data_IF_422192181958
#
_entry.id   IF_422192181958
#
_cell.length_a   1.000
_cell.length_b   1.000
_cell.length_c   1.000
_cell.angle_alpha   90.00
_cell.angle_beta   90.00
_cell.angle_gamma   90.00
#
_symmetry.space_group_name_H-M   'P 1'
#
loop_
_entity.id
_entity.type
_entity.pdbx_description
1 polymer ?
#
# COMPACT_ATOMS: atom_id res chain seq x y z
N UNK A 1 -20.24 4.39 -32.23
CA UNK A 1 -19.46 3.85 -32.36
C UNK A 1 -18.86 2.55 -31.10
N UNK A 2 -19.80 2.89 -29.65
CA UNK A 2 -19.28 2.12 -28.53
C UNK A 2 -19.94 0.61 -29.11
N UNK A 3 -21.12 0.92 -29.12
CA UNK A 3 -22.32 -0.07 -29.57
C UNK A 3 -22.13 -1.00 -30.69
N UNK A 4 -21.34 -0.63 -31.62
CA UNK A 4 -21.06 -1.89 -33.22
C UNK A 4 -19.89 -2.41 -32.09
N UNK A 5 -18.84 -1.88 -31.33
CA UNK A 5 -18.10 -3.04 -30.41
C UNK A 5 -18.51 -4.37 -29.94
N UNK A 6 -19.48 -3.78 -29.03
CA UNK A 6 -19.81 -4.16 -27.73
C UNK A 6 -20.35 -5.85 -27.98
N UNK A 7 -20.74 -6.25 -28.80
CA UNK A 7 -21.20 -7.53 -28.81
C UNK A 7 -20.01 -8.65 -29.13
N UNK A 8 -18.74 -8.16 -29.23
CA UNK A 8 -17.80 -8.96 -29.30
C UNK A 8 -16.63 -8.76 -27.95
N UNK A 9 -17.39 -8.20 -26.96
CA UNK A 9 -16.57 -8.03 -25.58
C UNK A 9 -17.81 -8.87 -24.41
N UNK A 10 -16.97 -9.28 -23.65
CA UNK A 10 -17.89 -9.83 -22.60
C UNK A 10 -17.75 -8.46 -21.23
N UNK A 11 -16.95 -8.12 -21.45
CA UNK A 11 -16.99 -6.86 -20.32
C UNK A 11 -18.07 -5.47 -21.21
N UNK A 12 -17.42 -4.32 -19.90
CA UNK A 12 -17.85 -3.18 -20.51
C UNK A 12 -16.53 -2.34 -21.17
N UNK A 13 -16.60 -1.04 -21.81
CA UNK A 13 -15.87 -0.25 -22.53
C UNK A 13 -15.64 1.00 -21.64
N UNK A 14 -14.25 0.85 -21.18
CA UNK A 14 -14.48 2.05 -20.45
C UNK A 14 -13.65 3.70 -21.27
N UNK A 15 -14.86 4.15 -22.25
CA UNK A 15 -14.56 5.07 -23.00
C UNK A 15 -15.71 6.29 -22.50
N UNK A 16 -15.23 7.41 -22.77
CA UNK A 16 -15.76 8.58 -22.35
C UNK A 16 -16.51 9.15 -23.64
N UNK A 17 -17.60 9.44 -23.56
CA UNK A 17 -18.36 10.45 -24.38
C UNK A 17 -17.98 12.28 -24.08
N UNK A 18 -17.92 12.35 -24.99
CA UNK A 18 -17.68 14.00 -24.30
C UNK A 18 -18.67 14.65 -25.26
N UNK A 19 -19.25 15.69 -24.54
CA UNK A 19 -20.35 16.71 -24.96
C UNK A 19 -20.20 18.05 -25.13
N UNK A 20 -20.81 18.77 -25.73
CA UNK A 20 -20.49 19.71 -25.78
C UNK A 20 -20.84 21.16 -24.58
N UNK A 21 -20.49 22.44 -24.32
CA UNK A 21 -20.65 22.90 -23.25
C UNK A 21 -22.11 23.27 -23.11
N UNK A 22 -23.14 23.42 -24.04
CA UNK A 22 -23.87 23.76 -24.65
C UNK A 22 -25.23 22.58 -23.71
N UNK A 23 -24.56 21.57 -23.76
CA UNK A 23 -25.54 20.45 -23.91
C UNK A 23 -26.63 20.43 -22.42
N UNK A 24 -27.88 20.22 -22.62
CA UNK A 24 -28.56 20.08 -21.60
C UNK A 24 -29.06 19.12 -20.73
N UNK A 25 -30.12 18.81 -19.70
CA UNK A 25 -30.24 18.09 -18.87
C UNK A 25 -30.69 16.70 -19.92
N UNK A 26 -31.97 17.30 -20.53
CA UNK A 26 -32.96 16.84 -21.40
C UNK A 26 -31.99 15.29 -22.56
N UNK A 27 -30.63 16.78 -22.93
CA UNK A 27 -29.88 15.22 -23.74
C UNK A 27 -28.87 14.78 -23.49
N UNK A 28 -28.73 15.18 -22.18
CA UNK A 28 -27.94 14.18 -20.86
C UNK A 28 -29.18 12.51 -21.17
N UNK A 29 -30.30 13.14 -20.36
CA UNK A 29 -31.23 11.87 -20.36
C UNK A 29 -31.41 10.99 -21.43
N UNK A 30 -31.77 11.66 -22.90
CA UNK A 30 -31.45 11.14 -24.20
C UNK A 30 -30.61 10.16 -24.55
N UNK A 31 -29.14 10.92 -24.15
CA UNK A 31 -28.17 9.97 -24.23
C UNK A 31 -27.77 8.31 -22.90
N UNK A 32 -28.23 8.55 -22.32
CA UNK A 32 -28.59 7.88 -20.96
C UNK A 32 -29.59 6.10 -22.14
N UNK A 33 -30.49 6.97 -22.01
CA UNK A 33 -31.66 6.02 -23.07
C UNK A 33 -31.21 5.39 -24.37
N UNK A 34 -30.70 6.06 -24.77
CA UNK A 34 -30.16 5.28 -26.07
C UNK A 34 -28.64 4.69 -26.05
N UNK A 35 -27.91 4.68 -25.03
CA UNK A 35 -27.11 4.06 -24.46
C UNK A 35 -27.56 2.62 -23.98
N UNK A 36 -28.54 2.68 -23.55
CA UNK A 36 -28.79 1.53 -22.96
C UNK A 36 -29.83 0.65 -24.38
N UNK A 37 -30.49 1.32 -24.92
CA UNK A 37 -31.26 0.83 -25.92
C UNK A 37 -30.09 0.16 -27.05
N UNK A 38 -28.79 0.53 -27.37
CA UNK A 38 -27.96 0.64 -28.15
C UNK A 38 -26.86 -0.77 -27.44
N UNK A 39 -27.62 -1.06 -26.06
CA UNK A 39 -26.95 -2.45 -25.75
C UNK A 39 -25.34 -2.36 -24.59
N UNK A 40 -25.53 -1.29 -24.46
CA UNK A 40 -24.29 -0.91 -23.85
C UNK A 40 -24.25 -0.79 -22.43
N UNK A 41 -22.94 -1.52 -21.52
CA UNK A 41 -22.90 -2.09 -20.39
C UNK A 41 -22.54 -1.16 -19.59
N UNK A 42 -21.95 -0.22 -20.11
CA UNK A 42 -21.77 0.92 -19.36
C UNK A 42 -21.35 2.24 -20.07
N UNK A 43 -21.96 3.64 -19.73
CA UNK A 43 -21.71 4.89 -20.04
C UNK A 43 -20.87 6.07 -19.77
N UNK A 44 -20.04 6.68 -20.18
CA UNK A 44 -19.18 7.97 -18.99
C UNK A 44 -19.23 9.22 -20.13
N UNK A 45 -20.07 10.19 -19.61
CA UNK A 45 -20.44 11.64 -20.04
C UNK A 45 -19.39 12.72 -19.54
N UNK A 46 -18.82 12.72 -20.39
CA UNK A 46 -17.74 14.25 -20.05
C UNK A 46 -18.43 15.60 -20.71
N UNK A 47 -19.31 16.41 -19.70
CA UNK A 47 -19.77 17.76 -20.70
C UNK A 47 -18.44 18.77 -20.31
N UNK A 48 -18.12 19.39 -21.71
CA UNK A 48 -17.25 20.42 -21.93
C UNK A 48 -17.39 21.54 -21.00
N UNK A 49 -16.57 22.62 -20.20
CA UNK A 49 -16.29 23.00 -19.09
C UNK A 49 -16.76 22.49 -17.81
N UNK A 50 -17.45 21.50 -17.29
CA UNK A 50 -17.69 21.09 -16.17
C UNK A 50 -17.10 21.07 -15.32
N UNK A 51 -16.00 21.68 -14.90
CA UNK A 51 -14.79 21.26 -13.83
C UNK A 51 -14.23 22.57 -14.23
N UNK A 52 -13.89 23.12 -13.08
CA UNK A 52 -12.88 24.45 -12.84
C UNK A 52 -11.82 24.56 -13.19
N UNK A 53 -11.33 23.31 -13.72
CA UNK A 53 -9.69 22.79 -14.65
C UNK A 53 -9.86 22.28 -15.44
N UNK A 54 -9.49 22.37 -16.67
CA UNK A 54 -9.33 20.98 -17.56
C UNK A 54 -8.07 20.94 -18.43
N UNK A 55 -7.32 19.73 -18.57
CA UNK A 55 -5.85 19.80 -18.69
C UNK A 55 -5.98 20.13 -20.45
N UNK A 56 -7.01 20.27 -21.00
CA UNK A 56 -7.03 20.57 -22.60
C UNK A 56 -8.20 21.70 -23.05
N UNK A 57 -7.98 22.28 -22.88
CA UNK A 57 -8.88 23.44 -23.62
C UNK A 57 -9.12 23.92 -25.16
N UNK A 58 -10.40 23.32 -25.88
CA UNK A 58 -10.34 23.53 -27.44
C UNK A 58 -10.33 24.99 -27.34
N UNK A 59 -9.80 26.13 -27.92
CA UNK A 59 -9.90 27.54 -27.82
C UNK A 59 -10.82 27.21 -29.47
N UNK A 60 -12.08 27.27 -29.80
CA UNK A 60 -12.61 27.44 -30.81
C UNK A 60 -13.18 29.02 -30.78
N UNK A 61 -11.98 29.57 -31.98
CA UNK A 61 -12.36 30.97 -32.42
C UNK A 61 -13.35 31.64 -32.08
N UNK A 62 -13.27 32.97 -31.22
CA UNK A 62 -13.98 33.67 -30.86
C UNK A 62 -13.52 34.91 -32.07
N UNK A 63 -13.20 34.65 -32.90
CA UNK A 63 -12.77 35.94 -33.82
C UNK A 63 -13.71 36.98 -34.81
N UNK A 64 -14.42 37.65 -33.72
CA UNK A 64 -15.05 39.47 -34.49
C UNK A 64 -15.10 40.06 -33.58
N UNK A 65 -14.28 40.75 -33.37
CA UNK A 65 -14.10 42.44 -33.30
C UNK A 65 -13.08 42.98 -32.72
N UNK A 66 -12.27 44.08 -33.98
CA UNK A 66 -11.65 45.46 -33.32
C UNK A 66 -10.35 44.79 -32.56
N UNK A 67 -8.98 44.79 -33.23
CA UNK A 67 -7.65 44.99 -32.78
C UNK A 67 -7.10 45.81 -33.35
N UNK A 68 -6.46 46.28 -31.95
CA UNK A 68 -5.47 47.26 -32.43
C UNK A 68 -4.91 48.40 -31.43
N UNK A 69 -5.65 48.55 -30.00
CA UNK A 69 -4.50 48.52 -29.05
C UNK A 69 -4.81 47.56 -27.93
N UNK A 70 -4.72 46.25 -27.95
CA UNK A 70 -4.69 45.07 -27.23
C UNK A 70 -3.46 44.49 -27.80
N UNK A 71 -3.20 44.36 -28.73
CA UNK A 71 -2.17 43.31 -29.17
C UNK A 71 -0.49 43.78 -28.88
N UNK A 72 -0.26 44.77 -27.83
CA UNK A 72 0.85 45.49 -27.53
C UNK A 72 1.47 44.15 -26.02
N UNK A 73 -0.03 44.49 -25.57
CA UNK A 73 -0.77 43.74 -23.92
C UNK A 73 -0.68 42.39 -24.04
N UNK A 74 -1.00 41.78 -25.57
CA UNK A 74 -0.62 40.24 -25.30
C UNK A 74 0.67 39.45 -25.53
N UNK A 75 1.36 40.23 -26.41
CA UNK A 75 2.66 39.95 -26.57
C UNK A 75 3.61 40.07 -25.07
N UNK A 76 3.59 41.41 -24.81
CA UNK A 76 3.93 41.59 -23.13
C UNK A 76 3.57 40.45 -22.10
N UNK A 77 2.50 40.04 -21.70
CA UNK A 77 2.05 38.85 -21.11
C UNK A 77 2.34 36.98 -21.73
N UNK A 78 2.52 37.61 -22.93
CA UNK A 78 2.81 35.95 -23.43
C UNK A 78 4.47 36.31 -23.28
N UNK A 79 4.93 36.41 -23.08
CA UNK A 79 6.83 37.00 -23.25
C UNK A 79 7.18 36.90 -21.64
N UNK A 80 6.13 37.22 -20.93
CA UNK A 80 6.41 37.15 -19.28
C UNK A 80 5.56 35.88 -18.84
N UNK A 81 4.83 35.14 -19.47
CA UNK A 81 4.40 34.04 -19.18
C UNK A 81 5.26 32.63 -19.78
N UNK A 82 6.00 32.80 -20.81
CA UNK A 82 6.98 32.01 -21.22
C UNK A 82 8.11 32.19 -20.65
N UNK A 83 8.62 33.06 -19.42
CA UNK A 83 9.91 33.41 -18.98
C UNK A 83 9.26 32.30 -17.63
N UNK A 84 8.29 32.63 -16.59
CA UNK A 84 7.39 31.93 -16.08
C UNK A 84 7.84 30.36 -16.22
N UNK A 85 7.19 30.21 -17.88
CA UNK A 85 7.06 28.44 -18.19
C UNK A 85 8.78 28.17 -17.88
N UNK A 86 9.73 28.84 -18.42
CA UNK A 86 10.76 28.44 -18.56
C UNK A 86 11.73 28.18 -16.97
N UNK A 87 10.97 29.17 -16.41
CA UNK A 87 11.91 29.17 -14.91
C UNK A 87 10.95 27.33 -14.12
N UNK A 88 9.71 27.39 -14.39
CA UNK A 88 9.35 26.37 -13.97
C UNK A 88 9.82 24.92 -14.52
N UNK A 89 9.72 24.85 -15.85
CA UNK A 89 10.60 24.01 -16.37
C UNK A 89 11.99 23.25 -15.96
N UNK A 90 12.96 24.27 -15.62
CA UNK A 90 13.77 24.29 -14.94
C UNK A 90 13.88 23.70 -13.22
N UNK A 91 12.85 24.19 -12.98
CA UNK A 91 12.31 23.49 -11.46
C UNK A 91 11.83 21.83 -11.33
N UNK A 92 11.34 21.72 -12.25
CA UNK A 92 10.59 20.34 -12.81
C UNK A 92 11.68 19.43 -13.23
N UNK A 93 12.54 20.18 -14.33
CA UNK A 93 13.62 19.29 -14.47
C UNK A 93 14.46 18.76 -13.29
N UNK A 94 15.13 19.49 -12.32
CA UNK A 94 15.60 19.67 -11.24
C UNK A 94 15.05 18.64 -10.54
N UNK A 95 13.37 18.37 -10.00
CA UNK A 95 13.01 17.70 -9.10
C UNK A 95 13.05 16.33 -9.87
N UNK A 96 12.58 16.05 -10.92
CA UNK A 96 12.66 14.57 -11.97
C UNK A 96 13.71 14.23 -11.20
N UNK A 97 14.86 15.11 -11.60
CA UNK A 97 16.25 14.33 -11.31
C UNK A 97 16.52 14.10 -9.77
N UNK A 98 16.22 14.78 -8.77
CA UNK A 98 15.72 14.39 -7.15
C UNK A 98 14.74 12.78 -7.52
N UNK A 99 13.61 13.10 -8.35
CA UNK A 99 12.98 11.67 -7.73
C UNK A 99 13.63 10.59 -8.66
N UNK A 100 14.40 10.64 -9.59
CA UNK A 100 15.01 9.87 -10.11
C UNK A 100 16.09 9.01 -9.55
N UNK A 101 16.59 9.38 -8.03
CA UNK A 101 17.58 8.74 -7.57
C UNK A 101 16.91 7.82 -6.85
N UNK A 102 17.29 6.47 -7.03
CA UNK A 102 16.51 5.37 -6.46
C UNK A 102 16.91 5.47 -4.66
N UNK A 103 15.61 6.38 -3.98
CA UNK A 103 15.17 6.21 -2.16
C UNK A 103 15.75 5.21 -2.12
N UNK A 104 17.40 4.60 -1.62
CA UNK A 104 17.04 3.38 -1.30
C UNK A 104 16.40 3.28 0.28
N UNK A 105 14.98 2.85 0.57
CA UNK A 105 14.89 2.95 1.97
C UNK A 105 15.31 1.64 2.61
N UNK A 106 16.72 2.40 2.81
CA UNK A 106 17.43 0.95 3.98
C UNK A 106 16.59 0.85 4.88
N UNK A 107 16.27 -0.29 5.25
CA UNK A 107 15.30 -0.83 6.57
C UNK A 107 16.21 -0.18 8.14
N UNK A 108 16.12 0.86 7.85
CA UNK A 108 16.83 1.32 9.66
C UNK A 108 15.73 0.95 10.89
N UNK A 109 16.72 -0.19 11.65
CA UNK A 109 17.00 -0.56 12.52
C UNK A 109 16.24 0.21 14.04
N UNK A 110 14.76 -0.09 14.17
CA UNK A 110 14.68 0.34 15.56
C UNK A 110 15.03 -0.26 16.84
N UNK A 111 16.08 -0.20 17.62
CA UNK A 111 16.10 -0.29 18.70
C UNK A 111 14.86 -0.07 19.97
N UNK A 112 14.76 -0.98 21.10
CA UNK A 112 13.95 -1.25 21.56
C UNK A 112 14.64 -0.36 23.24
N UNK A 113 14.28 0.24 24.04
CA UNK A 113 14.33 1.25 24.94
C UNK A 113 15.10 0.59 26.02
N UNK A 114 15.53 1.07 26.72
CA UNK A 114 16.70 0.23 27.96
C UNK A 114 15.20 -0.11 28.62
N UNK A 115 14.66 0.92 29.13
CA UNK A 115 13.35 0.06 30.25
C UNK A 115 12.10 0.04 29.35
N UNK A 116 11.58 -1.44 29.09
CA UNK A 116 10.59 -1.64 28.57
C UNK A 116 9.53 -2.47 28.92
N UNK A 117 8.21 -2.41 28.80
CA UNK A 117 7.42 -3.73 28.92
C UNK A 117 8.10 -5.64 28.30
N UNK A 118 7.46 -6.26 28.85
CA UNK A 118 7.67 -7.67 28.54
C UNK A 118 6.91 -8.50 28.95
N UNK A 119 6.64 -9.54 28.39
CA UNK A 119 5.71 -10.90 29.01
C UNK A 119 6.56 -11.94 28.60
N UNK A 120 6.45 -12.97 29.74
CA UNK A 120 6.59 -13.55 29.80
C UNK A 120 6.43 -15.16 30.05
N UNK A 121 5.96 -16.07 28.91
CA UNK A 121 5.17 -17.43 30.14
C UNK A 121 5.78 -18.54 29.40
N UNK A 122 5.74 -19.38 30.44
CA UNK A 122 6.11 -21.17 30.06
C UNK A 122 5.87 -21.55 29.37
N UNK A 123 5.78 -22.42 28.54
CA UNK A 123 5.31 -23.63 27.67
C UNK A 123 6.38 -25.06 27.69
N UNK A 124 5.44 -25.86 27.71
CA UNK A 124 5.52 -27.23 27.40
C UNK A 124 5.14 -27.51 26.23
N UNK A 125 6.20 -28.42 25.42
CA UNK A 125 5.71 -29.17 24.24
C UNK A 125 6.44 -30.41 23.83
N UNK A 126 5.53 -32.01 24.11
CA UNK A 126 6.14 -32.80 24.34
C UNK A 126 7.00 -33.13 25.34
N UNK A 127 8.29 -33.33 25.52
CA UNK A 127 9.52 -33.41 26.78
C UNK A 127 9.79 -32.25 26.92
N UNK A 128 9.76 -31.28 25.80
CA UNK A 128 10.77 -29.89 26.00
C UNK A 128 9.67 -28.97 26.57
N UNK A 129 10.43 -28.40 27.61
CA UNK A 129 10.17 -27.14 28.31
C UNK A 129 10.73 -26.13 28.03
N UNK A 130 10.25 -24.99 28.44
CA UNK A 130 11.41 -23.34 28.45
C UNK A 130 9.79 -22.40 28.83
N UNK A 131 10.75 -21.25 28.88
CA UNK A 131 9.94 -19.88 28.44
C UNK A 131 10.06 -18.96 27.14
N UNK A 132 9.12 -18.42 27.10
CA UNK A 132 9.11 -17.65 26.34
C UNK A 132 9.07 -15.96 26.81
N UNK A 133 9.99 -15.15 26.25
CA UNK A 133 9.76 -13.68 26.31
C UNK A 133 10.09 -13.08 25.12
N UNK A 134 8.57 -12.32 25.32
CA UNK A 134 8.11 -11.16 24.61
C UNK A 134 8.49 -10.15 24.71
N UNK A 135 9.53 -8.97 24.27
CA UNK A 135 9.84 -7.91 24.98
C UNK A 135 9.28 -6.47 23.68
N UNK A 136 8.00 -5.78 24.11
CA UNK A 136 7.03 -4.71 23.77
C UNK A 136 7.91 -3.81 23.74
N UNK A 137 7.40 -2.84 22.34
CA UNK A 137 7.71 -1.09 22.20
C UNK A 137 6.99 -0.17 23.26
N UNK A 138 6.83 0.73 23.37
CA UNK A 138 6.07 1.47 24.27
C UNK A 138 4.30 1.35 23.76
N UNK A 139 4.39 1.66 22.14
CA UNK A 139 3.30 1.27 21.49
C UNK A 139 2.70 0.07 21.72
N UNK A 140 3.18 -1.24 22.20
CA UNK A 140 2.49 -2.33 22.45
C UNK A 140 3.07 -3.24 21.28
N UNK A 141 3.31 -3.17 20.35
CA UNK A 141 4.31 -3.89 19.33
C UNK A 141 5.33 -4.68 19.95
N UNK A 142 5.30 -5.96 19.34
CA UNK A 142 6.30 -7.13 19.59
C UNK A 142 7.54 -6.60 18.99
N UNK A 143 8.81 -6.27 19.92
CA UNK A 143 10.01 -5.59 19.14
C UNK A 143 11.25 -6.76 19.19
N UNK A 144 10.97 -7.58 19.95
CA UNK A 144 12.05 -8.82 20.53
C UNK A 144 11.44 -10.02 21.08
N UNK A 145 11.90 -11.25 20.60
CA UNK A 145 11.69 -12.78 21.31
C UNK A 145 12.70 -13.36 21.56
N UNK A 146 12.53 -13.80 22.90
CA UNK A 146 13.66 -14.73 23.26
C UNK A 146 12.77 -16.25 23.84
N UNK A 147 13.43 -16.99 23.51
CA UNK A 147 12.84 -18.72 23.68
C UNK A 147 14.04 -19.51 24.25
N UNK A 148 13.91 -19.69 25.58
CA UNK A 148 14.47 -20.12 26.25
C UNK A 148 14.30 -21.87 26.20
N UNK A 149 15.07 -22.93 25.82
CA UNK A 149 14.27 -24.23 25.70
C UNK A 149 14.99 -25.29 26.31
N UNK A 150 14.75 -26.02 27.19
CA UNK A 150 15.06 -26.51 28.37
C UNK A 150 16.57 -27.12 28.80
N UNK A 151 17.52 -28.27 28.83
CA UNK A 151 18.77 -28.70 29.26
C UNK A 151 20.15 -27.76 28.91
N UNK A 152 20.62 -26.38 28.84
CA UNK A 152 21.38 -25.49 28.86
C UNK A 152 22.62 -26.21 28.18
N UNK A 153 22.72 -25.92 26.76
CA UNK A 153 23.78 -26.42 25.89
C UNK A 153 23.23 -27.55 25.26
N UNK A 154 22.03 -27.95 24.65
CA UNK A 154 21.34 -28.96 23.97
C UNK A 154 21.27 -28.48 22.24
N UNK A 155 21.27 -28.89 21.91
CA UNK A 155 21.03 -28.21 19.81
C UNK A 155 19.97 -27.41 19.89
N UNK A 156 19.07 -28.12 20.40
CA UNK A 156 17.72 -27.45 20.70
C UNK A 156 17.76 -26.07 21.02
N UNK A 157 18.48 -25.81 22.05
CA UNK A 157 18.55 -24.43 22.78
C UNK A 157 19.85 -23.16 22.34
N UNK A 158 20.64 -24.25 21.49
CA UNK A 158 21.37 -22.87 20.48
C UNK A 158 20.89 -22.97 19.39
N UNK A 159 20.04 -23.57 18.77
CA UNK A 159 19.22 -23.46 17.71
C UNK A 159 18.05 -22.20 17.59
N UNK A 160 17.63 -22.60 18.85
CA UNK A 160 16.02 -21.68 19.46
C UNK A 160 16.94 -20.20 20.19
N UNK A 161 18.16 -20.08 20.64
CA UNK A 161 18.94 -18.71 21.37
C UNK A 161 19.21 -17.95 19.58
N UNK A 162 19.92 -19.05 18.53
CA UNK A 162 20.08 -17.76 17.18
C UNK A 162 18.60 -17.81 16.69
N UNK A 163 17.36 -18.51 16.51
CA UNK A 163 16.38 -18.10 16.20
C UNK A 163 15.49 -17.22 16.58
N UNK A 164 15.58 -16.66 17.91
CA UNK A 164 15.44 -15.92 19.22
C UNK A 164 16.41 -14.58 18.53
N UNK A 165 17.52 -14.26 18.35
CA UNK A 165 18.20 -13.75 17.76
C UNK A 165 17.77 -12.65 16.13
N UNK A 166 17.00 -13.55 15.63
CA UNK A 166 17.17 -13.56 13.91
C UNK A 166 15.59 -12.87 13.92
N UNK A 167 14.72 -13.81 14.67
CA UNK A 167 13.56 -12.88 14.50
C UNK A 167 13.34 -11.50 15.28
N UNK A 168 14.13 -11.15 16.74
CA UNK A 168 14.43 -9.95 17.31
C UNK A 168 14.65 -9.33 16.44
N UNK A 169 15.92 -9.79 15.67
CA UNK A 169 16.96 -8.44 14.30
C UNK A 169 15.23 -8.07 13.05
N UNK A 170 14.84 -9.21 12.85
CA UNK A 170 13.89 -8.90 11.70
C UNK A 170 12.52 -8.33 12.70
N UNK A 171 12.53 -8.30 13.75
CA UNK A 171 10.99 -7.00 13.90
C UNK A 171 11.37 -5.83 14.01
N UNK A 172 12.66 -5.65 14.33
CA UNK A 172 13.46 -4.34 15.17
C UNK A 172 13.86 -3.38 13.60
N UNK A 173 13.41 -4.34 12.52
CA UNK A 173 14.13 -3.88 10.82
C UNK A 173 12.52 -3.66 10.30
N UNK A 174 11.73 -3.84 11.19
CA UNK A 174 10.11 -3.50 10.66
C UNK A 174 9.42 -4.89 9.88
N UNK A 175 10.20 -6.18 9.62
CA UNK A 175 9.49 -7.06 9.56
C UNK A 175 8.00 -6.94 10.32
N UNK A 176 6.63 -7.20 9.75
CA UNK A 176 5.76 -7.11 10.76
C UNK A 176 5.23 -8.61 11.31
N UNK A 177 5.00 -8.96 12.70
CA UNK A 177 4.62 -9.99 13.26
C UNK A 177 3.80 -11.24 12.77
N UNK A 178 2.55 -10.69 12.08
CA UNK A 178 2.10 -11.46 11.10
C UNK A 178 2.94 -12.03 10.08
N UNK A 179 3.55 -11.76 9.71
CA UNK A 179 4.40 -12.32 8.68
C UNK A 179 5.02 -13.84 9.17
N UNK A 180 5.45 -13.45 10.54
CA UNK A 180 6.69 -14.96 10.81
C UNK A 180 5.23 -15.61 11.53
N UNK A 181 4.01 -15.25 12.05
CA UNK A 181 2.91 -16.20 12.66
C UNK A 181 2.46 -16.83 11.20
N UNK A 182 2.25 -16.68 10.01
CA UNK A 182 1.59 -17.18 8.88
C UNK A 182 3.14 -18.36 8.27
N UNK A 183 4.06 -17.64 8.36
CA UNK A 183 5.20 -18.61 8.38
C UNK A 183 5.56 -19.71 9.06
N UNK A 184 5.31 -19.83 10.25
CA UNK A 184 6.11 -20.25 11.29
C UNK A 184 4.74 -21.33 11.63
N UNK A 185 3.42 -20.81 11.65
CA UNK A 185 2.70 -21.95 12.15
C UNK A 185 2.01 -23.12 11.28
N UNK A 186 1.50 -24.10 11.76
CA UNK A 186 1.89 -25.54 11.03
C UNK A 186 3.35 -25.87 10.64
N UNK A 187 4.32 -25.37 10.96
CA UNK A 187 5.55 -25.75 10.99
C UNK A 187 5.98 -27.18 11.67
N UNK A 188 6.76 -27.44 10.73
CA UNK A 188 7.14 -29.36 11.83
C UNK A 188 8.18 -30.34 11.82
N UNK A 189 8.39 -29.76 12.78
CA UNK A 189 9.57 -30.98 13.55
C UNK A 189 9.26 -31.43 15.12
N UNK A 190 10.53 -32.05 15.54
CA UNK A 190 10.42 -31.99 16.85
C UNK A 190 11.41 -31.28 17.85
N UNK A 191 10.48 -30.58 19.01
CA UNK A 191 9.72 -31.73 19.80
C UNK A 191 8.18 -31.13 19.42
N UNK A 192 7.52 -32.00 19.03
CA UNK A 192 6.28 -31.86 18.55
C UNK A 192 5.40 -32.64 19.85
N UNK A 193 4.06 -32.61 20.00
CA UNK A 193 3.13 -33.46 20.87
C UNK A 193 1.87 -32.80 21.78
N UNK A 194 1.75 -32.45 22.66
CA UNK A 194 0.74 -32.21 24.01
C UNK A 194 1.22 -30.75 24.93
N UNK A 195 0.72 -29.86 24.66
CA UNK A 195 1.48 -28.93 25.57
C UNK A 195 0.25 -28.64 26.66
N UNK A 196 0.76 -27.13 27.26
CA UNK A 196 0.32 -27.33 28.80
C UNK A 196 -0.47 -25.67 28.91
N UNK A 197 -0.92 -25.23 27.51
CA UNK A 197 -1.68 -24.27 27.12
C UNK A 197 -2.97 -24.79 27.36
N UNK A 198 -3.86 -24.07 27.93
CA UNK A 198 -5.50 -24.15 27.45
C UNK A 198 -6.08 -23.97 26.36
N UNK A 199 -5.66 -22.94 25.60
CA UNK A 199 -5.95 -21.89 24.29
C UNK A 199 -5.19 -23.37 23.18
N UNK A 200 -4.17 -23.72 23.40
CA UNK A 200 -3.32 -24.46 22.58
C UNK A 200 -2.75 -25.68 23.25
N UNK A 201 -3.71 -26.77 22.64
CA UNK A 201 -3.57 -28.26 23.14
C UNK A 201 -2.12 -29.21 22.36
N UNK A 202 -2.45 -28.96 21.41
CA UNK A 202 -1.79 -29.59 20.45
C UNK A 202 -0.58 -28.60 19.61
N UNK A 203 0.97 -28.86 19.62
CA UNK A 203 1.68 -27.99 18.59
C UNK A 203 2.43 -29.11 17.97
N UNK A 204 2.50 -28.69 16.75
CA UNK A 204 3.26 -29.42 15.56
C UNK A 204 4.74 -29.05 15.65
N UNK A 205 5.31 -28.14 16.71
CA UNK A 205 6.55 -28.08 16.92
C UNK A 205 6.81 -27.07 17.48
N UNK A 206 7.78 -27.02 18.41
CA UNK A 206 8.25 -26.08 19.38
C UNK A 206 7.93 -24.11 18.78
N UNK A 207 8.13 -23.41 17.82
CA UNK A 207 8.22 -22.62 16.74
C UNK A 207 6.88 -22.56 16.77
N UNK A 208 6.24 -23.42 16.05
CA UNK A 208 4.50 -23.57 15.81
C UNK A 208 3.73 -23.24 17.36
N UNK A 209 4.30 -23.70 18.47
CA UNK A 209 3.52 -23.55 19.91
C UNK A 209 4.07 -22.06 20.05
N UNK A 210 4.95 -21.73 19.78
CA UNK A 210 5.50 -19.69 20.57
C UNK A 210 4.68 -19.29 19.66
N UNK A 211 4.69 -19.44 18.01
CA UNK A 211 3.85 -18.35 17.05
C UNK A 211 2.66 -18.33 17.44
N UNK A 212 1.92 -19.48 17.61
CA UNK A 212 -0.06 -19.56 17.68
C UNK A 212 0.36 -18.70 18.92
N UNK A 213 0.77 -18.67 20.14
CA UNK A 213 0.41 -18.48 21.59
C UNK A 213 0.76 -16.41 21.29
N UNK A 214 1.74 -16.58 20.65
CA UNK A 214 2.24 -15.13 20.30
C UNK A 214 0.92 -14.03 19.51
N UNK A 215 -0.22 -15.16 18.79
CA UNK A 215 -0.68 -14.21 17.64
C UNK A 215 -2.24 -14.56 18.18
N UNK A 216 -2.55 -14.83 19.75
CA UNK A 216 -3.91 -15.41 20.05
C UNK A 216 -3.58 -13.97 21.34
N UNK A 217 -2.52 -13.99 21.91
CA UNK A 217 -1.96 -12.57 23.04
C UNK A 217 -2.64 -11.18 22.19
#
# INVERSE_FOLDING_TARGET
>A
MMSAVQPFLSGAISKTANLPEETIVEEVEETYIEAWELGLMAVVLYRDNCKVSQPLSSTKDLATQDTTSETETWEALAAEAEAECSTLRHRVAGLEEELSKPKVISPVRSRLPRHRRSRTYAFRVGEAEGYVTVGEYDDGRPGELFAKVSKQGSTSAGVMDAFSIAISLGLQHGVPLETYVRKFTNMRFEPAGMTDDPDLRIASSLVDCIFRRVAID
#
